data_IF_267449505700
#
_entry.id   IF_267449505700
#
_cell.length_a   1.000
_cell.length_b   1.000
_cell.length_c   1.000
_cell.angle_alpha   90.00
_cell.angle_beta   90.00
_cell.angle_gamma   90.00
#
_symmetry.space_group_name_H-M   'P 1'
#
loop_
_entity.id
_entity.type
_entity.pdbx_description
1 polymer ?
#
# COMPACT_ATOMS: atom_id res chain seq x y z
N UNK A 1 -46.36 -62.25 -6.41
CA UNK A 1 -45.30 -62.18 -6.99
C UNK A 1 -44.61 -60.16 -6.68
N UNK A 2 -44.84 -59.73 -5.54
CA UNK A 2 -45.07 -58.47 -5.16
C UNK A 2 -43.55 -58.11 -4.50
N UNK A 3 -43.58 -56.36 -6.04
CA UNK A 3 -41.94 -56.30 -5.25
C UNK A 3 -41.83 -54.71 -4.79
N UNK A 4 -41.33 -55.34 -3.38
CA UNK A 4 -40.92 -54.13 -2.37
C UNK A 4 -40.32 -53.37 -3.10
N UNK A 5 -40.44 -51.58 -3.02
CA UNK A 5 -40.18 -50.57 -3.34
C UNK A 5 -39.18 -50.05 -2.10
N UNK A 6 -38.14 -50.03 -1.83
CA UNK A 6 -37.20 -49.23 -0.18
C UNK A 6 -37.42 -48.17 -0.84
N UNK A 7 -38.31 -47.09 0.37
CA UNK A 7 -37.64 -45.72 -0.03
C UNK A 7 -36.95 -45.29 1.47
N UNK A 8 -35.41 -44.54 0.51
CA UNK A 8 -34.64 -44.31 1.04
C UNK A 8 -34.64 -42.88 1.50
N UNK A 9 -34.51 -42.58 3.14
CA UNK A 9 -34.92 -41.79 3.69
C UNK A 9 -33.61 -40.95 3.84
N UNK A 10 -33.79 -39.59 3.19
CA UNK A 10 -31.91 -38.82 3.34
C UNK A 10 -32.58 -38.03 4.39
N UNK A 11 -31.73 -38.27 5.22
CA UNK A 11 -31.66 -37.23 6.70
C UNK A 11 -30.58 -36.29 6.17
N UNK A 12 -31.01 -34.89 6.06
CA UNK A 12 -30.47 -33.76 6.12
C UNK A 12 -29.73 -33.70 7.52
N UNK A 13 -28.80 -33.91 7.82
CA UNK A 13 -27.83 -33.39 8.93
C UNK A 13 -27.70 -31.79 8.57
N UNK A 14 -28.66 -30.69 9.81
CA UNK A 14 -28.57 -29.28 9.42
C UNK A 14 -26.94 -29.12 10.14
N UNK A 15 -25.96 -28.69 9.64
CA UNK A 15 -24.51 -28.31 10.21
C UNK A 15 -25.02 -27.00 11.26
N UNK A 16 -24.99 -26.81 12.21
CA UNK A 16 -25.01 -25.68 13.10
C UNK A 16 -24.17 -24.67 12.48
N UNK A 17 -25.06 -23.26 11.98
CA UNK A 17 -24.38 -22.16 11.91
C UNK A 17 -23.45 -21.40 12.93
N UNK A 18 -22.32 -21.63 13.63
CA UNK A 18 -20.89 -20.98 14.64
C UNK A 18 -20.97 -19.62 13.82
N UNK A 19 -21.79 -19.05 14.10
CA UNK A 19 -21.58 -17.45 14.12
C UNK A 19 -20.40 -17.48 15.09
N UNK A 20 -19.49 -17.34 14.43
CA UNK A 20 -18.18 -16.42 14.74
C UNK A 20 -18.38 -15.16 15.92
N UNK A 21 -17.80 -15.03 17.19
CA UNK A 21 -18.20 -14.45 18.10
C UNK A 21 -17.60 -12.63 17.16
N UNK A 22 -18.80 -11.98 17.82
CA UNK A 22 -18.34 -10.36 17.08
C UNK A 22 -16.83 -9.86 17.81
N UNK A 23 -16.40 -9.37 16.87
CA UNK A 23 -15.00 -9.07 17.97
C UNK A 23 -15.42 -8.17 18.42
N UNK A 24 -14.91 -7.53 19.25
CA UNK A 24 -15.47 -6.00 20.29
C UNK A 24 -15.21 -5.02 19.56
N UNK A 25 -16.64 -4.03 19.69
CA UNK A 25 -16.37 -2.53 18.27
C UNK A 25 -15.38 -1.59 18.97
N UNK A 26 -13.65 -1.69 18.51
CA UNK A 26 -12.69 -0.86 18.68
C UNK A 26 -13.87 0.50 18.51
N UNK A 27 -13.52 1.51 19.59
CA UNK A 27 -14.08 2.95 19.48
C UNK A 27 -13.70 3.21 17.93
N UNK A 28 -14.60 3.29 16.98
CA UNK A 28 -14.61 3.55 15.36
C UNK A 28 -13.82 5.13 15.60
N UNK A 29 -12.93 5.32 15.14
CA UNK A 29 -12.50 6.78 14.85
C UNK A 29 -13.14 7.28 13.68
N UNK A 30 -13.36 8.62 13.35
CA UNK A 30 -13.46 9.68 12.68
C UNK A 30 -13.74 8.58 10.97
N UNK A 31 -14.94 8.99 10.38
CA UNK A 31 -14.89 8.23 9.16
C UNK A 31 -13.93 8.98 8.26
N UNK A 32 -12.78 7.52 7.43
CA UNK A 32 -11.94 8.67 6.78
C UNK A 32 -12.15 8.76 4.81
N UNK A 33 -12.29 7.87 4.65
CA UNK A 33 -12.73 7.17 3.27
C UNK A 33 -13.20 5.83 3.01
N UNK A 34 -13.55 5.82 1.33
CA UNK A 34 -14.15 4.15 1.16
C UNK A 34 -13.51 3.90 0.58
N UNK A 35 -13.38 2.69 0.43
CA UNK A 35 -12.01 2.05 -0.01
C UNK A 35 -13.01 1.84 -1.35
N UNK A 36 -11.51 1.68 -2.66
CA UNK A 36 -12.45 1.44 -3.88
C UNK A 36 -13.29 0.20 -4.13
N UNK A 37 -13.58 -0.84 -2.94
CA UNK A 37 -14.59 -1.57 -2.99
C UNK A 37 -15.87 -1.48 -2.28
N UNK A 38 -15.68 -0.25 -1.68
CA UNK A 38 -16.99 0.47 -1.22
C UNK A 38 -17.07 0.35 0.68
N UNK A 39 -15.93 -0.26 1.00
CA UNK A 39 -15.89 -0.51 2.22
C UNK A 39 -15.54 0.57 2.85
N UNK A 40 -16.16 1.73 4.19
CA UNK A 40 -15.89 2.58 4.87
C UNK A 40 -14.25 2.30 5.39
N UNK A 41 -13.48 3.18 5.82
CA UNK A 41 -12.42 3.42 5.90
C UNK A 41 -12.20 4.27 7.46
N UNK A 42 -11.68 3.58 8.56
CA UNK A 42 -11.69 4.79 9.69
C UNK A 42 -10.16 5.44 10.35
N UNK A 43 -9.70 6.78 10.38
CA UNK A 43 -9.02 7.08 11.44
C UNK A 43 -8.82 6.53 12.78
N UNK A 44 -7.55 6.68 13.25
CA UNK A 44 -7.46 6.15 14.98
C UNK A 44 -7.40 7.81 15.49
N UNK A 45 -8.10 7.52 17.26
CA UNK A 45 -8.02 9.07 17.53
C UNK A 45 -6.72 9.76 17.98
N UNK A 46 -6.29 10.61 18.19
CA UNK A 46 -5.67 11.54 18.89
C UNK A 46 -4.54 10.43 19.78
N UNK A 47 -2.89 10.65 19.32
CA UNK A 47 -2.30 10.52 20.43
C UNK A 47 -1.46 11.69 21.13
N UNK A 48 -0.58 11.32 22.03
CA UNK A 48 0.58 12.56 22.78
C UNK A 48 0.87 13.52 21.37
N UNK A 49 0.79 12.67 20.41
CA UNK A 49 2.28 13.44 18.84
C UNK A 49 1.16 14.06 18.38
N UNK A 50 -0.07 13.83 18.20
CA UNK A 50 -0.75 14.51 17.47
C UNK A 50 -1.27 15.35 18.50
N UNK A 51 -1.47 15.62 19.82
CA UNK A 51 -1.80 16.64 20.61
C UNK A 51 -0.87 17.63 20.78
N UNK A 52 0.79 17.25 21.13
CA UNK A 52 1.63 17.84 20.93
C UNK A 52 1.71 18.80 19.82
N UNK A 53 1.91 18.30 18.35
CA UNK A 53 1.82 18.88 17.51
C UNK A 53 0.67 20.17 17.43
N UNK A 54 -0.04 19.57 17.61
CA UNK A 54 -1.75 20.62 17.82
C UNK A 54 -0.94 21.93 18.72
N UNK A 55 -0.72 21.39 19.78
CA UNK A 55 -0.24 22.69 21.01
C UNK A 55 0.84 23.65 20.43
N UNK A 56 1.55 23.30 19.41
CA UNK A 56 2.65 24.16 18.76
C UNK A 56 1.78 25.83 17.89
N UNK A 57 0.67 24.86 17.01
CA UNK A 57 -0.66 25.62 16.28
C UNK A 57 -1.07 26.27 16.99
N UNK A 58 -1.68 26.21 18.27
CA UNK A 58 -2.30 26.72 18.91
C UNK A 58 -1.21 27.83 19.68
N UNK A 59 -0.39 27.77 19.69
CA UNK A 59 1.22 28.66 20.11
C UNK A 59 1.06 30.10 18.88
N UNK A 60 0.63 30.22 17.99
CA UNK A 60 0.50 30.64 16.66
C UNK A 60 2.00 30.21 16.32
N UNK A 61 2.38 29.01 15.21
CA UNK A 61 3.76 28.74 14.70
C UNK A 61 2.90 28.61 13.28
N UNK A 62 3.81 28.72 12.30
CA UNK A 62 3.18 29.10 10.57
C UNK A 62 4.45 28.80 9.82
N UNK A 63 5.37 27.62 10.74
CA UNK A 63 6.47 27.34 10.29
C UNK A 63 6.38 25.87 9.11
N UNK A 64 7.06 25.88 8.14
CA UNK A 64 6.46 24.80 7.12
C UNK A 64 7.08 23.60 7.55
N UNK A 65 8.27 23.44 9.33
CA UNK A 65 8.95 22.42 9.91
C UNK A 65 7.31 21.58 10.85
N UNK A 66 6.68 22.99 11.42
CA UNK A 66 5.68 22.53 12.40
C UNK A 66 4.43 21.68 11.51
N UNK A 67 4.35 22.33 10.37
CA UNK A 67 2.89 22.05 9.31
C UNK A 67 3.55 20.03 8.89
N UNK A 68 4.89 19.97 8.53
CA UNK A 68 5.51 18.51 7.83
C UNK A 68 5.30 17.91 9.51
N UNK A 69 5.47 18.21 10.95
CA UNK A 69 5.36 17.71 12.20
C UNK A 69 3.56 17.47 12.28
N UNK A 70 3.12 18.16 12.31
CA UNK A 70 1.45 17.79 12.17
C UNK A 70 0.69 16.81 11.52
N UNK A 71 0.91 17.25 10.15
CA UNK A 71 0.53 16.24 9.47
C UNK A 71 1.13 14.82 9.04
N UNK A 72 2.37 14.59 9.52
CA UNK A 72 2.98 13.56 9.52
C UNK A 72 2.02 12.80 10.88
N UNK A 73 2.15 13.83 12.00
CA UNK A 73 1.80 12.54 13.46
C UNK A 73 0.00 12.56 13.04
N UNK A 74 -0.71 13.09 12.66
CA UNK A 74 -2.42 13.30 11.93
C UNK A 74 -2.13 11.67 11.01
N UNK A 75 -0.78 11.78 10.71
CA UNK A 75 -1.29 10.78 9.56
C UNK A 75 -0.85 9.15 9.53
N UNK A 76 0.05 9.35 11.05
CA UNK A 76 0.68 7.84 11.66
C UNK A 76 -0.60 7.91 11.91
N UNK A 77 -1.81 8.41 12.99
CA UNK A 77 -3.36 8.55 13.49
C UNK A 77 -4.32 7.57 11.99
N UNK A 78 -3.67 7.69 10.72
CA UNK A 78 -4.60 7.65 9.50
C UNK A 78 -5.27 8.16 9.53
N UNK A 79 -5.33 9.56 9.70
CA UNK A 79 -6.25 10.94 9.77
C UNK A 79 -5.74 11.63 8.72
N UNK A 80 -6.02 10.92 7.53
CA UNK A 80 -5.18 11.69 6.38
C UNK A 80 -6.14 12.98 5.79
N UNK A 81 -7.82 12.84 5.69
CA UNK A 81 -8.10 14.11 5.33
C UNK A 81 -7.48 15.34 6.62
N UNK A 82 -7.23 15.71 7.52
CA UNK A 82 -7.08 16.45 8.68
C UNK A 82 -5.32 16.86 7.99
N UNK A 83 -4.46 15.44 8.02
CA UNK A 83 -3.30 15.62 7.63
C UNK A 83 -3.30 16.78 5.48
N UNK A 84 -4.27 16.07 4.90
CA UNK A 84 -4.80 16.70 3.82
C UNK A 84 -4.69 18.27 3.96
N UNK A 85 -5.87 18.82 4.81
CA UNK A 85 -5.83 20.10 5.45
C UNK A 85 -5.40 20.95 6.17
N UNK A 86 -4.07 20.03 6.68
CA UNK A 86 -3.20 21.43 7.66
C UNK A 86 -2.18 20.64 6.23
N UNK A 87 -1.43 20.21 5.30
CA UNK A 87 -0.47 20.78 4.14
C UNK A 87 -1.47 21.58 3.10
N UNK A 88 -2.68 21.38 3.09
CA UNK A 88 -3.60 22.53 2.03
C UNK A 88 -3.06 24.17 2.74
N UNK A 89 -2.98 24.11 3.96
CA UNK A 89 -3.20 25.39 4.96
C UNK A 89 -1.93 25.93 4.65
N UNK A 90 -0.83 24.95 4.74
CA UNK A 90 0.39 25.33 4.64
C UNK A 90 0.81 25.59 3.30
N UNK A 91 0.39 24.88 2.26
CA UNK A 91 1.03 25.39 0.52
C UNK A 91 -0.13 26.38 0.37
N UNK A 92 -1.00 27.18 0.80
CA UNK A 92 -1.78 28.45 0.36
C UNK A 92 -0.60 29.69 1.11
N UNK A 93 0.52 29.34 2.29
CA UNK A 93 1.60 29.78 2.23
C UNK A 93 2.59 29.62 1.60
N UNK A 94 2.97 28.14 1.17
CA UNK A 94 4.10 27.91 0.84
C UNK A 94 3.90 27.34 -0.40
N UNK A 95 3.48 27.97 -1.62
CA UNK A 95 2.65 27.37 -2.60
C UNK A 95 3.87 26.41 -3.59
N UNK A 96 5.37 26.67 -3.79
CA UNK A 96 6.06 25.98 -4.40
C UNK A 96 7.10 24.96 -3.44
N UNK A 97 6.22 24.69 -1.81
CA UNK A 97 7.54 23.82 -0.86
C UNK A 97 6.90 22.42 -1.77
N UNK A 98 8.06 21.41 -2.28
CA UNK A 98 8.27 20.45 -2.65
C UNK A 98 8.00 19.09 -1.84
N UNK A 99 8.20 19.42 -0.09
CA UNK A 99 7.90 18.69 0.62
C UNK A 99 6.30 18.85 1.24
N UNK A 100 6.08 19.80 1.31
CA UNK A 100 4.59 20.09 1.85
C UNK A 100 3.47 19.28 0.13
N UNK A 101 4.11 19.46 -1.02
CA UNK A 101 3.50 18.93 -2.35
C UNK A 101 3.38 17.18 -1.98
N UNK A 102 4.48 16.80 -1.93
CA UNK A 102 5.00 15.43 -1.57
C UNK A 102 4.25 14.88 -0.55
N UNK A 103 3.85 15.43 0.70
CA UNK A 103 3.38 14.98 1.94
C UNK A 103 1.62 14.76 1.64
N UNK A 104 1.47 16.05 1.14
CA UNK A 104 0.19 16.16 0.48
C UNK A 104 -0.40 14.73 -0.34
N UNK A 105 0.21 14.70 -1.40
CA UNK A 105 0.20 13.70 -2.66
C UNK A 105 0.02 12.53 -1.64
N UNK A 106 1.09 11.97 -1.31
CA UNK A 106 1.33 10.91 0.01
C UNK A 106 -0.18 10.52 0.69
N UNK A 107 -0.68 11.36 1.20
CA UNK A 107 -2.05 11.30 1.63
C UNK A 107 -3.18 11.24 1.11
N UNK A 108 -2.95 11.69 0.17
CA UNK A 108 -4.45 11.38 -1.09
C UNK A 108 -4.28 10.58 -1.71
N UNK A 109 -3.03 9.71 -1.54
CA UNK A 109 -2.71 8.21 -2.22
C UNK A 109 -3.83 7.39 -0.73
N UNK A 110 -3.59 7.31 0.18
CA UNK A 110 -3.89 6.96 1.34
C UNK A 110 -5.48 7.18 1.18
N UNK A 111 -6.29 8.31 0.60
CA UNK A 111 -7.34 8.25 0.60
C UNK A 111 -8.30 7.85 -0.56
N UNK A 112 -7.29 7.39 -1.56
CA UNK A 112 -7.60 6.24 -2.65
C UNK A 112 -7.97 7.83 -4.05
N UNK A 113 -7.64 8.91 -3.63
CA UNK A 113 -7.68 10.54 -4.29
C UNK A 113 -6.25 10.43 -5.39
N UNK A 114 -6.10 9.40 -6.55
CA UNK A 114 -5.06 9.47 -7.15
C UNK A 114 -4.80 9.90 -8.15
N UNK A 115 -5.78 10.91 -8.44
CA UNK A 115 -5.85 11.94 -10.08
C UNK A 115 -5.43 13.14 -9.23
N UNK A 116 -5.57 13.22 -7.55
CA UNK A 116 -5.46 14.27 -6.71
C UNK A 116 -3.75 14.38 -6.40
N UNK A 117 -3.64 13.61 -6.22
CA UNK A 117 -1.66 13.24 -5.62
C UNK A 117 -1.04 13.18 -6.79
N UNK A 118 -1.87 12.29 -7.70
CA UNK A 118 -0.61 12.95 -9.17
C UNK A 118 -0.71 14.37 -9.58
N UNK A 119 -1.56 15.22 -9.77
CA UNK A 119 -1.40 16.63 -9.77
C UNK A 119 -0.35 17.51 -8.59
N UNK A 120 -0.66 16.52 -6.97
CA UNK A 120 0.61 17.35 -6.38
C UNK A 120 1.89 16.68 -6.62
N UNK A 121 2.48 15.42 -6.57
CA UNK A 121 3.57 14.88 -6.82
C UNK A 121 4.17 15.12 -8.23
N UNK A 122 3.44 15.69 -9.54
CA UNK A 122 4.13 16.46 -10.62
C UNK A 122 4.47 17.69 -10.11
N UNK A 123 4.02 18.21 -9.51
CA UNK A 123 4.29 19.95 -8.83
C UNK A 123 5.46 19.62 -8.08
N UNK A 124 5.45 18.25 -7.17
CA UNK A 124 6.71 18.16 -5.99
C UNK A 124 8.05 18.00 -7.31
N UNK A 125 7.38 16.68 -8.18
CA UNK A 125 8.78 16.44 -9.11
C UNK A 125 9.60 17.68 -9.94
N UNK A 126 8.26 18.77 -10.29
CA UNK A 126 8.84 19.87 -11.20
C UNK A 126 9.88 21.19 -9.98
N UNK A 127 9.26 20.72 -9.16
CA UNK A 127 9.94 21.87 -8.10
C UNK A 127 11.38 21.15 -7.68
N UNK A 128 11.36 20.18 -7.23
CA UNK A 128 12.71 19.65 -6.45
C UNK A 128 12.75 18.21 -7.71
N UNK A 129 13.58 17.61 -8.77
CA UNK A 129 13.52 16.95 -9.25
C UNK A 129 14.91 15.89 -9.27
N UNK A 130 15.35 16.25 -7.91
CA UNK A 130 16.09 15.15 -7.71
C UNK A 130 15.91 14.54 -6.56
N UNK A 131 14.53 14.57 -5.76
CA UNK A 131 13.93 13.96 -4.67
C UNK A 131 13.28 12.74 -5.01
N UNK A 132 13.83 12.11 -4.09
CA UNK A 132 13.31 10.63 -4.67
C UNK A 132 12.35 10.43 -4.45
N UNK A 133 12.03 10.70 -2.94
CA UNK A 133 10.68 10.45 -2.86
C UNK A 133 8.99 10.64 -3.71
N UNK A 134 9.48 12.01 -4.20
CA UNK A 134 8.45 12.90 -4.47
C UNK A 134 8.42 11.91 -6.47
N UNK A 135 9.49 11.32 -6.60
CA UNK A 135 9.30 10.53 -8.12
C UNK A 135 8.39 8.72 -7.37
N UNK A 136 9.20 8.55 -6.47
CA UNK A 136 8.42 7.34 -6.26
C UNK A 136 6.97 7.08 -5.67
N UNK A 137 6.67 8.17 -4.63
CA UNK A 137 5.30 8.51 -4.87
C UNK A 137 4.38 8.61 -6.08
N UNK A 138 4.85 9.43 -7.00
CA UNK A 138 4.25 9.52 -8.33
C UNK A 138 4.36 8.42 -9.17
N UNK A 139 5.37 7.66 -8.88
CA UNK A 139 5.12 6.46 -9.36
C UNK A 139 4.01 5.69 -9.09
N UNK A 140 3.60 6.01 -7.60
CA UNK A 140 2.78 4.53 -6.84
C UNK A 140 1.24 5.42 -7.55
N UNK A 141 1.15 6.60 -7.72
CA UNK A 141 -0.06 7.12 -8.08
C UNK A 141 -0.50 6.85 -9.77
N UNK A 142 0.15 6.46 -10.45
CA UNK A 142 0.51 6.20 -11.78
C UNK A 142 -0.15 4.82 -11.20
N UNK A 143 0.94 3.96 -10.54
CA UNK A 143 0.51 2.54 -10.51
C UNK A 143 -0.95 2.06 -10.05
N UNK A 144 -1.46 2.93 -9.35
CA UNK A 144 -3.13 3.00 -8.62
C UNK A 144 -3.67 3.00 -9.62
N UNK A 145 -3.41 3.84 -10.60
CA UNK A 145 -4.02 4.23 -11.98
C UNK A 145 -4.58 2.90 -13.02
N UNK A 146 -3.34 2.09 -12.80
CA UNK A 146 -3.07 0.98 -13.88
C UNK A 146 -2.13 1.72 -14.74
N UNK A 147 -1.56 2.66 -14.84
CA UNK A 147 -0.79 3.69 -15.67
C UNK A 147 0.82 3.05 -15.84
N UNK A 148 0.82 2.13 -15.71
CA UNK A 148 1.93 0.91 -15.46
C UNK A 148 3.48 1.46 -16.10
N UNK A 149 3.35 1.83 -17.53
CA UNK A 149 4.61 1.98 -17.82
C UNK A 149 5.06 4.22 -17.79
N UNK A 150 4.45 4.75 -16.97
CA UNK A 150 3.88 5.85 -16.41
C UNK A 150 4.93 5.77 -14.91
N UNK A 151 4.50 4.61 -14.56
CA UNK A 151 4.47 4.08 -13.39
C UNK A 151 6.30 3.81 -13.27
N UNK A 152 6.79 2.62 -13.97
CA UNK A 152 8.09 2.67 -14.79
C UNK A 152 8.90 3.55 -15.11
N UNK A 153 8.47 4.56 -15.21
CA UNK A 153 9.02 5.96 -15.59
C UNK A 153 9.37 6.27 -14.43
N UNK A 154 8.46 6.80 -13.61
CA UNK A 154 9.20 7.02 -12.33
C UNK A 154 9.95 6.50 -11.53
N UNK A 155 9.31 5.31 -11.05
CA UNK A 155 10.49 4.58 -10.75
C UNK A 155 11.67 4.22 -10.94
N UNK A 156 11.68 4.66 -12.16
CA UNK A 156 13.15 4.57 -12.89
C UNK A 156 13.76 5.49 -12.31
N UNK A 157 13.21 6.74 -12.53
CA UNK A 157 14.03 7.79 -11.80
C UNK A 157 14.22 7.74 -9.69
N UNK A 158 13.18 7.59 -9.51
CA UNK A 158 13.73 7.48 -8.29
C UNK A 158 14.73 6.03 -7.72
N UNK A 159 14.82 5.03 -8.39
CA UNK A 159 16.06 4.04 -8.16
C UNK A 159 17.39 4.65 -8.78
N UNK A 160 17.61 5.54 -9.93
CA UNK A 160 18.45 6.36 -10.43
C UNK A 160 19.34 7.05 -9.23
N UNK A 161 17.94 7.96 -8.01
CA UNK A 161 18.56 8.67 -7.57
C UNK A 161 18.80 8.02 -5.91
N UNK A 162 18.56 6.76 -6.17
CA UNK A 162 18.61 5.97 -4.68
C UNK A 162 20.39 5.71 -4.34
N UNK A 163 20.15 6.27 -3.15
CA UNK A 163 21.79 6.13 -2.51
C UNK A 163 22.30 5.17 -1.79
N UNK A 164 21.39 4.32 -1.23
CA UNK A 164 21.11 3.52 -0.37
C UNK A 164 20.45 1.83 -0.65
N UNK A 165 21.32 0.44 -0.23
CA UNK A 165 20.79 -0.56 -0.24
C UNK A 165 19.05 -0.48 0.36
N UNK A 166 18.58 0.33 1.14
CA UNK A 166 17.65 0.61 1.13
C UNK A 166 16.59 0.94 0.43
N UNK A 167 17.05 2.93 -0.48
CA UNK A 167 16.20 3.29 -1.41
C UNK A 167 16.48 2.24 -2.72
N UNK A 168 17.40 1.56 -3.15
CA UNK A 168 17.71 0.87 -4.19
C UNK A 168 16.29 -0.29 -3.89
N UNK A 169 16.36 -1.10 -3.21
CA UNK A 169 15.70 -2.15 -2.93
C UNK A 169 14.00 -1.56 -2.84
N UNK A 170 13.61 -0.75 -2.55
CA UNK A 170 12.26 -0.05 -2.57
C UNK A 170 12.27 0.45 -3.70
N UNK A 171 13.06 1.40 -4.42
CA UNK A 171 12.40 1.50 -5.83
C UNK A 171 12.27 0.55 -7.10
N UNK A 172 13.11 -0.63 -6.37
CA UNK A 172 13.59 -2.33 -7.46
C UNK A 172 12.20 -2.62 -7.65
N UNK A 173 11.70 -2.88 -6.65
CA UNK A 173 10.55 -3.85 -6.36
C UNK A 173 9.55 -2.78 -7.08
N UNK A 174 9.02 -1.84 -6.92
CA UNK A 174 7.84 -1.60 -7.95
C UNK A 174 8.19 -1.04 -9.41
N UNK A 175 9.43 -0.67 -9.72
CA UNK A 175 9.61 -0.55 -11.21
C UNK A 175 9.52 -2.13 -11.41
N UNK A 176 10.15 -3.40 -10.94
CA UNK A 176 10.27 -4.82 -11.46
C UNK A 176 8.45 -4.65 -11.88
N UNK A 177 7.64 -4.60 -10.67
CA UNK A 177 6.41 -5.24 -11.20
C UNK A 177 5.70 -3.88 -11.75
N UNK A 178 6.05 -2.75 -12.23
CA UNK A 178 5.32 -1.74 -13.27
C UNK A 178 5.60 -1.90 -14.62
N UNK A 179 6.96 -2.83 -14.76
CA UNK A 179 7.65 -3.34 -16.05
C UNK A 179 6.73 -4.49 -16.47
N UNK A 180 6.87 -5.54 -15.37
CA UNK A 180 5.57 -6.36 -15.60
C UNK A 180 4.47 -6.09 -15.93
N UNK A 181 3.88 -5.12 -15.25
CA UNK A 181 2.43 -5.14 -15.65
C UNK A 181 1.93 -4.45 -16.80
N UNK A 182 3.64 -3.34 -17.34
CA UNK A 182 3.59 -2.72 -18.91
C UNK A 182 3.61 -3.54 -19.99
N UNK A 183 4.34 -5.15 -19.72
CA UNK A 183 4.73 -5.86 -20.49
C UNK A 183 5.74 -6.01 -20.93
N UNK A 184 7.03 -5.32 -20.22
CA UNK A 184 8.37 -5.16 -20.66
C UNK A 184 8.83 -6.36 -19.82
N UNK A 185 9.03 -7.41 -19.79
CA UNK A 185 9.63 -8.44 -19.38
C UNK A 185 11.43 -8.53 -19.38
N UNK A 186 11.89 -7.86 -20.51
CA UNK A 186 13.28 -7.77 -20.76
C UNK A 186 14.12 -6.80 -20.18
N UNK A 187 13.36 -5.37 -19.46
CA UNK A 187 13.60 -4.56 -18.85
C UNK A 187 13.31 -4.66 -17.58
N UNK A 188 12.47 -5.63 -16.91
CA UNK A 188 12.20 -6.30 -15.67
C UNK A 188 12.89 -7.02 -15.07
N UNK A 189 13.62 -8.36 -16.19
CA UNK A 189 14.77 -8.35 -15.71
C UNK A 189 16.03 -8.11 -15.72
N UNK A 190 16.27 -7.13 -16.20
CA UNK A 190 17.65 -5.83 -16.30
C UNK A 190 17.41 -5.54 -14.75
N UNK A 191 16.65 -4.95 -14.45
CA UNK A 191 16.20 -4.25 -12.64
C UNK A 191 16.62 -5.31 -12.00
N UNK A 192 16.08 -7.08 -11.82
CA UNK A 192 16.76 -7.88 -11.07
C UNK A 192 18.51 -8.10 -11.17
N UNK A 193 18.79 -7.86 -12.16
CA UNK A 193 20.43 -7.78 -12.16
C UNK A 193 21.72 -6.73 -11.15
N UNK A 194 20.77 -5.59 -10.82
CA UNK A 194 21.34 -5.44 -9.43
C UNK A 194 20.82 -5.21 -7.99
N UNK A 195 20.08 -6.74 -8.10
CA UNK A 195 20.15 -7.23 -6.70
C UNK A 195 20.89 -7.82 -6.77
N UNK A 196 21.92 -7.87 -5.97
CA UNK A 196 23.47 -8.92 -5.86
C UNK A 196 23.29 -9.38 -4.74
N UNK A 197 23.94 -10.58 -4.54
CA UNK A 197 23.73 -11.18 -3.13
C UNK A 197 24.23 -10.28 -1.51
N UNK A 198 25.34 -9.12 -2.09
CA UNK A 198 26.07 -8.30 -1.53
C UNK A 198 24.52 -6.89 -1.07
N UNK A 199 23.43 -7.42 -1.77
CA UNK A 199 22.41 -6.24 -1.46
C UNK A 199 21.63 -6.28 -0.38
N UNK A 200 21.65 -6.39 1.15
CA UNK A 200 20.87 -5.81 2.31
C UNK A 200 19.85 -5.02 2.54
N UNK A 201 18.65 -4.86 3.60
CA UNK A 201 18.16 -3.95 4.30
C UNK A 201 18.93 -3.61 5.22
N UNK A 202 18.46 -2.32 5.99
CA UNK A 202 18.72 -1.72 7.18
C UNK A 202 17.94 -1.60 7.73
N UNK A 203 16.34 -0.92 7.30
CA UNK A 203 15.18 -0.85 7.27
C UNK A 203 14.76 -2.50 7.38
N UNK A 204 13.94 -2.71 9.01
CA UNK A 204 12.67 -3.88 9.18
C UNK A 204 11.86 -4.33 8.13
N UNK A 205 11.00 -2.99 7.45
CA UNK A 205 9.85 -3.25 6.90
C UNK A 205 10.39 -3.54 5.40
N UNK A 206 11.61 -3.10 4.91
CA UNK A 206 12.17 -2.91 3.56
C UNK A 206 12.46 -4.65 3.04
N UNK A 207 13.15 -5.64 4.45
CA UNK A 207 13.23 -6.89 4.36
C UNK A 207 11.73 -7.48 3.68
N UNK A 208 10.80 -6.91 3.25
CA UNK A 208 9.91 -7.70 2.98
C UNK A 208 10.07 -7.71 1.13
N UNK A 209 10.49 -6.53 0.83
CA UNK A 209 10.91 -6.28 -0.52
C UNK A 209 11.89 -6.65 -0.86
N UNK A 210 12.70 -6.61 -0.35
CA UNK A 210 14.63 -7.68 -0.60
C UNK A 210 13.67 -9.06 -0.69
N UNK A 211 12.72 -10.06 0.17
CA UNK A 211 12.51 -11.46 -0.44
C UNK A 211 11.55 -11.49 -1.76
N UNK A 212 10.85 -10.64 -1.67
CA UNK A 212 9.96 -10.56 -3.05
C UNK A 212 10.77 -10.41 -4.48
N UNK A 213 11.83 -9.37 -4.29
CA UNK A 213 12.94 -9.00 -5.32
C UNK A 213 13.98 -10.83 -5.94
N UNK A 214 14.08 -11.43 -4.38
CA UNK A 214 14.91 -12.50 -4.54
C UNK A 214 13.91 -13.42 -4.90
N UNK A 215 12.26 -13.17 -4.62
CA UNK A 215 11.39 -14.50 -5.21
C UNK A 215 11.66 -14.46 -6.73
N UNK A 216 11.78 -13.14 -7.02
CA UNK A 216 11.33 -12.95 -8.76
C UNK A 216 12.68 -13.09 -9.37
N UNK A 217 13.95 -13.49 -8.71
CA UNK A 217 15.33 -14.06 -8.87
C UNK A 217 14.88 -15.40 -9.30
N UNK A 218 14.08 -15.59 -8.76
CA UNK A 218 13.75 -17.51 -8.81
C UNK A 218 14.72 -18.20 -7.41
N UNK A 219 15.56 -17.32 -6.53
CA UNK A 219 15.81 -18.11 -5.70
C UNK A 219 15.51 -18.35 -4.21
N UNK A 220 13.65 -17.85 -4.69
CA UNK A 220 12.90 -18.64 -3.19
C UNK A 220 11.14 -18.80 -4.17
N UNK A 221 10.68 -20.17 -3.62
CA UNK A 221 9.86 -20.41 -4.11
C UNK A 221 8.32 -19.42 -3.42
N UNK A 222 7.29 -19.44 -3.63
CA UNK A 222 6.32 -19.15 -3.47
C UNK A 222 5.69 -19.70 -1.73
N UNK A 223 5.95 -20.57 -1.43
CA UNK A 223 5.97 -21.19 -0.21
C UNK A 223 6.31 -20.75 0.72
N UNK A 224 7.72 -20.60 0.49
CA UNK A 224 8.94 -19.92 1.60
C UNK A 224 9.10 -18.55 1.63
N UNK A 225 8.22 -17.82 0.68
CA UNK A 225 8.26 -16.45 0.90
C UNK A 225 6.56 -15.57 1.48
N UNK A 226 6.04 -16.82 1.27
CA UNK A 226 4.51 -15.81 1.93
C UNK A 226 4.11 -16.30 3.54
N UNK A 227 3.88 -15.40 3.91
CA UNK A 227 3.83 -15.59 5.74
C UNK A 227 2.58 -16.17 5.54
N UNK A 228 2.20 -16.25 7.14
CA UNK A 228 0.85 -16.59 7.74
C UNK A 228 0.22 -15.50 7.67
N UNK A 229 -1.11 -15.65 7.75
CA UNK A 229 -2.16 -14.72 7.91
C UNK A 229 -1.72 -14.06 9.26
N UNK A 230 -1.70 -12.98 9.81
CA UNK A 230 -1.72 -12.60 10.95
C UNK A 230 -3.22 -12.16 11.98
N UNK A 231 -2.49 -12.60 13.38
CA UNK A 231 -3.91 -12.06 14.24
C UNK A 231 -4.45 -11.08 13.82
N UNK A 232 -5.64 -10.51 14.06
CA UNK A 232 -6.28 -9.60 14.01
C UNK A 232 -5.20 -8.58 14.93
N UNK A 233 -4.83 -7.07 14.83
CA UNK A 233 -4.82 -6.00 15.40
C UNK A 233 -3.19 -5.97 15.81
N UNK A 234 -2.12 -7.34 15.01
CA UNK A 234 -0.85 -7.06 15.03
C UNK A 234 -0.43 -6.18 13.40
N UNK A 235 -0.42 -4.91 13.24
CA UNK A 235 -0.51 -4.54 12.52
C UNK A 235 0.89 -4.52 11.62
N UNK A 236 2.12 -4.43 12.48
CA UNK A 236 3.28 -4.65 11.63
C UNK A 236 3.32 -5.99 10.87
N UNK A 237 2.79 -7.23 11.19
CA UNK A 237 2.73 -8.56 11.20
C UNK A 237 1.54 -8.51 9.49
N UNK A 238 0.49 -7.21 9.68
CA UNK A 238 -0.18 -7.46 8.73
C UNK A 238 0.36 -6.09 7.43
N UNK A 239 1.12 -5.46 7.85
CA UNK A 239 2.09 -4.65 6.75
C UNK A 239 3.00 -5.95 5.80
N UNK A 240 3.53 -6.80 6.43
CA UNK A 240 3.89 -7.69 6.13
C UNK A 240 3.62 -8.19 5.48
N UNK A 241 2.19 -9.20 5.62
CA UNK A 241 1.52 -9.92 4.96
C UNK A 241 0.95 -9.27 3.57
N UNK A 242 0.65 -7.89 4.03
CA UNK A 242 -0.29 -7.25 2.79
C UNK A 242 1.10 -6.81 1.51
N UNK A 243 2.09 -6.87 1.83
CA UNK A 243 3.17 -6.36 1.08
C UNK A 243 3.69 -7.62 0.31
N UNK A 244 4.16 -8.60 0.60
CA UNK A 244 4.05 -10.08 0.52
C UNK A 244 3.52 -10.61 -0.54
N UNK A 245 2.25 -10.78 0.13
CA UNK A 245 1.10 -11.12 -0.36
C UNK A 245 0.53 -10.09 -1.51
N UNK A 246 0.80 -9.14 -2.03
CA UNK A 246 0.40 -8.06 -2.97
C UNK A 246 1.43 -8.51 -4.17
N UNK A 247 2.59 -8.60 -3.38
CA UNK A 247 3.69 -9.19 -4.20
C UNK A 247 3.68 -10.56 -5.26
N UNK A 248 3.43 -11.21 -4.63
CA UNK A 248 2.94 -12.56 -5.30
C UNK A 248 1.99 -12.92 -6.07
N UNK A 249 0.37 -12.30 -5.35
CA UNK A 249 -0.42 -11.96 -5.97
C UNK A 249 -0.50 -11.54 -7.25
N UNK A 250 0.16 -10.32 -7.70
CA UNK A 250 0.82 -9.66 -9.08
C UNK A 250 2.04 -10.14 -9.73
N UNK A 251 2.55 -10.91 -9.20
CA UNK A 251 2.93 -12.07 -10.12
C UNK A 251 2.38 -12.89 -10.45
N UNK A 252 1.13 -13.48 -9.85
CA UNK A 252 0.01 -14.83 -10.51
C UNK A 252 -0.03 -13.90 -11.35
N UNK A 253 -0.65 -12.73 -11.62
CA UNK A 253 -1.80 -11.66 -12.76
C UNK A 253 -0.70 -12.07 -13.76
N UNK A 254 0.66 -10.92 -13.44
CA UNK A 254 1.18 -10.89 -15.12
C UNK A 254 1.75 -12.56 -15.94
N UNK A 255 1.77 -13.33 -15.17
CA UNK A 255 1.97 -14.46 -15.55
C UNK A 255 0.56 -15.07 -15.95
N UNK A 256 -0.36 -14.94 -15.94
CA UNK A 256 -1.61 -14.67 -16.99
C UNK A 256 -2.68 -15.93 -16.07
N UNK A 257 -2.03 -16.03 -14.49
CA UNK A 257 -2.50 -16.82 -13.41
C UNK A 257 -3.54 -16.09 -12.54
N UNK A 258 -4.69 -15.57 -13.20
CA UNK A 258 -5.90 -14.82 -12.77
C UNK A 258 -6.83 -15.41 -11.28
N UNK A 259 -6.78 -16.64 -11.98
CA UNK A 259 -6.98 -17.71 -10.82
C UNK A 259 -6.64 -17.82 -9.38
N UNK A 260 -5.22 -17.81 -9.16
CA UNK A 260 -4.14 -17.65 -7.69
C UNK A 260 -4.25 -16.70 -7.74
N UNK A 261 -3.96 -15.18 -8.56
CA UNK A 261 -3.88 -13.95 -8.24
C UNK A 261 -5.39 -13.06 -7.32
N UNK A 262 -6.02 -13.59 -7.90
CA UNK A 262 -7.80 -12.38 -7.03
C UNK A 262 -8.29 -13.57 -5.66
N UNK A 263 -7.87 -14.60 -5.15
CA UNK A 263 -8.50 -14.76 -3.96
C UNK A 263 -7.37 -14.44 -2.97
N UNK A 264 -5.73 -14.17 -3.49
CA UNK A 264 -4.71 -13.67 -2.83
C UNK A 264 -5.11 -12.21 -2.30
N UNK A 265 -5.13 -11.18 -3.18
CA UNK A 265 -6.02 -9.80 -2.74
C UNK A 265 -7.23 -9.86 -2.54
N UNK A 266 -7.69 -10.62 -2.46
CA UNK A 266 -9.25 -10.27 -1.21
C UNK A 266 -8.84 -11.20 -0.37
N UNK A 267 -7.88 -11.82 -0.04
CA UNK A 267 -7.02 -11.99 1.45
C UNK A 267 -6.51 -11.00 2.00
N UNK A 268 -5.67 -9.89 1.61
CA UNK A 268 -4.96 -8.73 2.06
C UNK A 268 -6.20 -8.19 2.39
N UNK A 269 -7.02 -7.58 1.33
CA UNK A 269 -8.37 -6.61 1.79
C UNK A 269 -8.98 -6.86 2.66
N UNK A 270 -9.52 -7.83 3.84
CA UNK A 270 -9.40 -8.50 4.37
C UNK A 270 -9.04 -8.13 5.65
N UNK A 271 -8.02 -7.89 5.97
CA UNK A 271 -7.53 -7.07 6.88
C UNK A 271 -7.74 -5.87 7.23
N UNK A 272 -6.78 -4.75 8.57
CA UNK A 272 -7.16 -4.03 8.99
C UNK A 272 -6.03 -2.87 8.26
N UNK A 273 -4.89 -3.11 8.29
CA UNK A 273 -3.98 -2.03 7.50
C UNK A 273 -3.87 -1.57 6.20
N UNK A 274 -5.23 -1.32 5.92
CA UNK A 274 -5.43 -0.20 4.77
C UNK A 274 -4.91 0.43 4.31
N UNK A 275 -3.69 1.20 5.32
CA UNK A 275 -2.68 2.26 4.54
C UNK A 275 -1.57 1.88 3.95
N UNK A 276 -1.77 0.33 3.85
CA UNK A 276 -0.28 -0.02 3.20
C UNK A 276 -0.25 0.11 1.96
N UNK A 277 0.19 0.17 0.96
CA UNK A 277 0.40 0.10 -0.51
C UNK A 277 -0.10 -1.55 -1.20
N UNK A 278 0.43 -2.53 -0.27
CA UNK A 278 -0.17 -3.69 -0.69
C UNK A 278 -1.91 -3.72 -0.48
N UNK A 279 -2.17 -3.20 0.49
CA UNK A 279 -3.63 -3.51 0.58
C UNK A 279 -4.21 -2.60 -0.43
N UNK A 280 -3.46 -0.88 -1.15
CA UNK A 280 -4.35 -0.20 -1.53
C UNK A 280 -4.68 -0.78 -3.44
N UNK A 281 -3.19 -1.31 -3.72
CA UNK A 281 -2.86 -2.24 -4.47
C UNK A 281 -3.57 -3.37 -5.04
N UNK A 282 -4.08 -4.11 -3.71
CA UNK A 282 -4.52 -5.29 -4.15
C UNK A 282 -6.65 -4.79 -4.06
N UNK A 283 -6.79 -3.61 -3.42
CA UNK A 283 -8.38 -3.19 -3.82
C UNK A 283 -8.27 -3.00 -5.56
N UNK A 284 -7.14 -1.94 -5.62
CA UNK A 284 -6.96 -1.49 -7.36
C UNK A 284 -7.27 -2.90 -8.23
N UNK A 285 -6.16 -3.43 -7.85
CA UNK A 285 -6.38 -4.59 -8.33
C UNK A 285 -7.52 -5.89 -8.73
N UNK A 286 -8.58 -5.57 -7.46
CA UNK A 286 -9.81 -6.29 -7.65
C UNK A 286 -10.57 -5.42 -8.10
N UNK A 287 -11.00 -3.72 -8.14
CA UNK A 287 -11.72 -2.92 -8.84
C UNK A 287 -11.27 -3.22 -10.68
N UNK A 288 -10.26 -3.57 -10.97
CA UNK A 288 -10.57 -3.69 -12.50
C UNK A 288 -10.98 -5.13 -12.91
N UNK A 289 -10.88 -6.26 -11.99
CA UNK A 289 -11.14 -7.33 -12.40
C UNK A 289 -12.13 -8.34 -11.88
#
# INVERSE_FOLDING_TARGET
MFKRLARSLLVLTALPLVLAPALPAQKQGNFETTSLLGTKLYAQPDDDNVIAAKGKFSGGSTSVADYLALSKAEAARRQYKEAVRTDTEALARYPDNADLLLERGHRELGLREFAAAQKDLERAVVVDPTKLDSHYHLGLAFYFQGQFAEAAMHFHHARDLAKTDDSLIDCSNWLYVSLRRAGDAKEAAEVLTRITPSVHNTEPHLAFYLHLLRFYQGGMTEQQIQPARPAPGDSEAELSYNTVSYGVGNWHLYNNDKAASLPVFRSVVSGQAWNSWGFIGSEAELARH
#
